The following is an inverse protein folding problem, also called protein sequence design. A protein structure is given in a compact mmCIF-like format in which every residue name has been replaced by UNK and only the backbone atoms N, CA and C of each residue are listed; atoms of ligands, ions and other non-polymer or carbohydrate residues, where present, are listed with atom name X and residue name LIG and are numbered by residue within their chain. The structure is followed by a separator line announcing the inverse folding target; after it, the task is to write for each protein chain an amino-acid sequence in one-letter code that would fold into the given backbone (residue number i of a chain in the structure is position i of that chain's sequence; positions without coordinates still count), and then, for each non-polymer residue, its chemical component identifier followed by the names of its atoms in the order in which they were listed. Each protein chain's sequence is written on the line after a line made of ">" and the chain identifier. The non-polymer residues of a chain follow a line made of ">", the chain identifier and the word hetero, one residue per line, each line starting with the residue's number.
data_IF_683630691915
#
_entry.id   IF_683630691915
#
_cell.length_a   1.000
_cell.length_b   1.000
_cell.length_c   1.000
_cell.angle_alpha   90.00
_cell.angle_beta   90.00
_cell.angle_gamma   90.00
#
_symmetry.space_group_name_H-M   'P 1'
#
loop_
_entity.id
_entity.type
_entity.pdbx_description
1 polymer ?
#
# COMPACT_ATOMS: atom_id res chain seq x y z
N UNK A 1 4.44 1.95 7.85
CA UNK A 1 3.70 1.10 7.67
C UNK A 1 3.01 0.86 8.64
N UNK A 2 3.66 -0.79 9.18
CA UNK A 2 3.27 -1.48 10.15
C UNK A 2 2.87 -0.81 11.65
N UNK A 3 3.81 0.49 12.00
CA UNK A 3 2.96 1.08 13.28
C UNK A 3 2.50 1.63 12.87
N UNK A 4 2.02 2.45 11.88
CA UNK A 4 0.86 3.10 11.28
C UNK A 4 -0.55 2.49 11.70
N UNK A 5 -0.53 1.28 10.96
CA UNK A 5 -1.38 -0.20 11.14
C UNK A 5 -2.14 -0.38 12.44
N UNK A 6 -0.86 -0.67 13.40
CA UNK A 6 -1.10 -0.68 14.69
C UNK A 6 -1.85 0.34 15.21
N UNK A 7 -1.53 1.49 14.98
CA UNK A 7 -1.96 3.03 16.10
C UNK A 7 -3.13 2.97 15.66
N UNK A 8 -3.32 2.50 13.87
CA UNK A 8 -4.75 3.20 13.65
C UNK A 8 -5.70 2.36 14.52
N UNK A 9 -5.64 0.88 14.37
CA UNK A 9 -6.11 -0.32 15.06
C UNK A 9 -6.23 0.14 16.55
N UNK A 10 -5.21 0.36 17.22
CA UNK A 10 -5.28 0.75 18.78
C UNK A 10 -5.62 1.99 19.26
N UNK A 11 -6.11 2.49 18.59
CA UNK A 11 -6.84 4.13 18.42
C UNK A 11 -8.38 3.66 18.32
N UNK A 12 -8.62 3.03 17.76
CA UNK A 12 -10.35 1.69 19.06
C UNK A 12 -11.89 2.39 18.71
N UNK A 13 -11.53 3.53 17.96
CA UNK A 13 -12.37 4.85 18.32
C UNK A 13 -12.90 4.83 16.66
N UNK A 14 -14.33 3.76 16.37
CA UNK A 14 -15.08 4.16 15.39
C UNK A 14 -15.42 5.87 14.95
N UNK A 15 -16.03 6.38 16.11
CA UNK A 15 -16.41 7.16 16.12
C UNK A 15 -16.08 8.72 15.98
N UNK A 16 -14.74 8.42 15.89
CA UNK A 16 -13.52 9.37 15.20
C UNK A 16 -12.79 9.06 13.59
N UNK A 17 -13.89 8.38 13.09
CA UNK A 17 -13.23 8.22 12.25
C UNK A 17 -13.89 9.04 10.48
N UNK A 18 -14.90 9.56 11.01
CA UNK A 18 -15.45 10.90 10.23
C UNK A 18 -14.48 12.13 10.54
N UNK A 19 -13.77 12.36 11.53
CA UNK A 19 -13.62 13.29 11.57
C UNK A 19 -11.78 13.36 11.16
N UNK A 20 -11.43 12.17 11.18
CA UNK A 20 -10.16 11.96 10.50
C UNK A 20 -10.09 11.63 9.00
N UNK A 21 -11.41 11.04 8.46
CA UNK A 21 -11.22 11.22 7.10
C UNK A 21 -11.62 12.07 6.39
N UNK A 22 -12.04 13.39 7.36
CA UNK A 22 -12.17 15.05 6.63
C UNK A 22 -10.73 15.47 6.71
N UNK A 23 -9.85 15.22 7.49
CA UNK A 23 -8.67 16.11 7.83
C UNK A 23 -8.10 15.71 6.76
N UNK A 24 -8.13 13.78 6.08
CA UNK A 24 -7.16 13.28 5.54
C UNK A 24 -7.14 13.45 3.70
N UNK A 25 -8.59 13.85 3.51
CA UNK A 25 -8.94 14.37 2.52
C UNK A 25 -8.32 15.97 1.97
N UNK A 26 -8.61 16.97 3.08
CA UNK A 26 -7.65 17.99 3.01
C UNK A 26 -5.79 18.17 2.44
N UNK A 27 -5.69 16.79 3.26
CA UNK A 27 -4.34 16.91 2.38
C UNK A 27 -3.45 15.56 1.58
N UNK A 28 -4.89 14.85 0.92
CA UNK A 28 -4.35 13.61 0.14
C UNK A 28 -5.16 14.12 -1.31
N UNK A 29 -4.52 14.12 -2.02
CA UNK A 29 -5.32 13.77 -2.89
C UNK A 29 -5.56 12.13 -3.67
N UNK A 30 -6.35 12.03 -3.71
CA UNK A 30 -6.95 10.75 -4.27
C UNK A 30 -8.31 10.79 -5.21
N UNK A 31 -8.30 9.83 -6.05
CA UNK A 31 -9.76 9.44 -6.88
C UNK A 31 -10.69 8.59 -6.13
N UNK A 32 -10.44 7.75 -5.10
CA UNK A 32 -11.14 7.65 -4.30
C UNK A 32 -12.13 7.68 -3.35
N UNK A 33 -13.58 6.75 -3.98
CA UNK A 33 -15.47 7.84 -3.51
C UNK A 33 -14.16 7.70 -2.20
N UNK A 34 -15.38 8.53 -1.26
CA UNK A 34 -15.71 8.71 0.51
C UNK A 34 -15.96 7.67 0.85
N UNK A 35 -17.21 7.15 0.28
CA UNK A 35 -18.13 5.75 0.80
C UNK A 35 -17.22 4.41 1.07
N UNK A 36 -16.43 4.50 -0.23
CA UNK A 36 -15.33 2.73 -0.26
C UNK A 36 -14.39 3.54 0.97
N UNK A 37 -13.60 4.64 1.01
CA UNK A 37 -12.54 5.18 2.30
C UNK A 37 -13.23 4.69 3.75
N UNK A 38 -14.60 5.13 3.87
CA UNK A 38 -15.31 4.94 5.14
C UNK A 38 -15.37 3.61 5.62
N UNK A 39 -16.04 2.50 4.46
CA UNK A 39 -16.01 1.14 4.33
C UNK A 39 -15.20 0.49 4.58
N UNK A 40 -13.95 0.78 3.76
CA UNK A 40 -12.82 0.35 3.72
C UNK A 40 -12.06 0.37 5.51
N UNK A 41 -12.07 1.23 6.20
CA UNK A 41 -11.58 2.35 7.46
C UNK A 41 -11.99 1.26 8.59
N UNK A 42 -13.66 1.20 8.15
CA UNK A 42 -14.52 0.30 9.31
C UNK A 42 -14.02 -0.95 9.41
N UNK A 43 -14.01 -1.65 7.69
CA UNK A 43 -13.74 -3.36 7.84
C UNK A 43 -12.47 -3.51 8.82
N UNK A 44 -11.12 -2.57 8.26
CA UNK A 44 -9.88 -2.62 9.13
C UNK A 44 -10.06 -2.69 10.26
N UNK A 45 -10.80 -1.51 11.00
CA UNK A 45 -10.21 -1.41 12.58
C UNK A 45 -11.33 -2.37 13.27
N UNK A 46 -12.37 -3.25 12.64
CA UNK A 46 -13.09 -4.39 13.35
C UNK A 46 -12.88 -5.45 12.87
N UNK A 47 -11.54 -5.51 12.31
CA UNK A 47 -10.19 -6.77 12.27
C UNK A 47 -11.03 -7.65 11.08
N UNK A 48 -11.62 -7.22 10.33
CA UNK A 48 -12.66 -8.20 9.40
C UNK A 48 -11.57 -8.07 8.12
N UNK A 49 -10.10 -8.28 8.14
CA UNK A 49 -9.10 -8.45 7.13
C UNK A 49 -8.74 -8.87 6.62
N UNK A 50 -7.96 -9.57 6.27
CA UNK A 50 -6.94 -10.80 6.19
C UNK A 50 -5.68 -10.00 6.78
N UNK A 51 -4.58 -11.38 7.14
CA UNK A 51 -3.47 -10.81 7.89
C UNK A 51 -2.60 -9.18 6.24
N UNK A 52 -1.96 -8.75 7.22
CA UNK A 52 -1.01 -7.48 5.88
C UNK A 52 -0.27 -8.63 5.52
N UNK A 53 0.14 -9.31 4.50
CA UNK A 53 1.49 -9.46 3.66
C UNK A 53 2.08 -8.29 3.23
N UNK A 54 3.59 -8.38 2.61
CA UNK A 54 4.15 -7.83 1.96
C UNK A 54 4.83 -8.01 0.64
N UNK A 55 5.09 -7.60 -0.47
CA UNK A 55 6.18 -7.61 -1.65
C UNK A 55 6.45 -6.57 -1.92
N UNK A 56 7.50 -6.97 -2.49
CA UNK A 56 8.66 -5.48 -2.94
C UNK A 56 8.78 -5.92 -4.54
N UNK A 57 9.10 -4.88 -5.28
CA UNK A 57 9.43 -4.83 -6.70
C UNK A 57 9.96 -3.83 -7.19
N UNK A 58 11.28 -4.10 -7.44
CA UNK A 58 11.50 -5.30 -8.21
C UNK A 58 12.25 -6.44 -7.42
N UNK A 59 11.28 -7.64 -7.68
CA UNK A 59 11.52 -8.62 -6.65
C UNK A 59 12.88 -9.29 -6.70
N UNK A 60 13.64 -9.77 -5.42
CA UNK A 60 15.04 -9.95 -5.19
C UNK A 60 15.38 -10.71 -6.56
N UNK A 61 16.40 -10.03 -6.39
CA UNK A 61 17.08 -11.15 -7.81
C UNK A 61 16.63 -10.42 -9.19
N UNK A 62 15.62 -10.35 -9.36
CA UNK A 62 15.51 -9.98 -10.49
C UNK A 62 15.47 -8.30 -10.89
N UNK A 63 16.94 -7.60 -9.97
CA UNK A 63 17.27 -5.90 -10.69
C UNK A 63 18.46 -6.28 -10.64
N UNK A 64 19.16 -5.30 -11.05
CA UNK A 64 20.85 -4.56 -10.74
C UNK A 64 20.99 -3.21 -10.39
N UNK A 65 21.93 -2.49 -9.66
CA UNK A 65 21.94 -0.72 -9.95
C UNK A 65 22.22 -0.66 -11.20
N UNK A 66 21.72 0.57 -12.35
CA UNK A 66 22.71 0.85 -13.51
C UNK A 66 22.99 2.18 -13.19
N UNK A 67 23.55 3.41 -13.76
CA UNK A 67 23.67 4.74 -14.25
C UNK A 67 22.96 4.83 -15.50
N UNK A 68 21.98 5.68 -16.08
CA UNK A 68 21.73 5.80 -17.07
C UNK A 68 22.00 7.61 -17.20
N UNK A 69 21.56 8.42 -18.20
CA UNK A 69 22.38 9.69 -18.31
C UNK A 69 20.64 10.19 -18.66
N UNK A 70 20.79 11.02 -17.64
CA UNK A 70 19.72 11.80 -17.31
C UNK A 70 19.13 11.16 -16.08
N UNK A 71 18.21 10.19 -15.82
CA UNK A 71 18.06 9.95 -14.72
C UNK A 71 19.01 9.74 -13.25
N UNK A 72 20.01 9.67 -13.84
CA UNK A 72 21.15 9.08 -13.11
C UNK A 72 21.09 7.73 -12.47
N UNK A 73 21.64 7.13 -11.42
CA UNK A 73 21.46 5.80 -10.53
C UNK A 73 19.89 5.18 -10.15
N UNK A 74 19.35 4.20 -10.95
CA UNK A 74 18.45 3.52 -11.32
C UNK A 74 18.57 2.07 -10.86
N UNK A 75 17.13 1.08 -10.03
CA UNK A 75 17.20 0.00 -10.08
C UNK A 75 16.55 -0.79 -11.36
N UNK A 76 17.75 -1.33 -12.23
CA UNK A 76 16.85 -1.99 -13.45
C UNK A 76 16.46 -3.10 -13.20
N UNK A 77 15.39 -3.06 -13.91
CA UNK A 77 14.31 -4.48 -13.70
C UNK A 77 15.08 -5.39 -15.16
N UNK A 78 15.42 -6.71 -14.72
CA UNK A 78 16.31 -7.71 -15.76
C UNK A 78 15.00 -8.51 -16.73
N UNK A 79 14.05 -8.63 -15.62
CA UNK A 79 13.09 -9.24 -16.31
C UNK A 79 11.75 -8.80 -15.77
N UNK A 80 10.95 -7.62 -16.58
CA UNK A 80 9.76 -7.18 -16.55
C UNK A 80 8.74 -8.31 -16.25
N UNK A 81 8.39 -9.66 -16.80
CA UNK A 81 7.69 -10.60 -17.03
C UNK A 81 7.66 -11.52 -16.31
N UNK A 82 8.82 -11.69 -15.13
CA UNK A 82 8.87 -12.46 -14.14
C UNK A 82 8.86 -11.87 -13.00
N UNK A 83 8.69 -10.18 -13.04
CA UNK A 83 8.11 -9.53 -11.90
C UNK A 83 7.22 -9.34 -11.85
N UNK A 84 6.05 -8.88 -12.64
CA UNK A 84 4.31 -9.26 -12.76
C UNK A 84 4.00 -10.38 -12.69
N UNK A 85 4.93 -11.58 -13.34
CA UNK A 85 4.22 -12.56 -13.02
C UNK A 85 4.45 -13.25 -10.97
N UNK A 86 5.71 -12.56 -10.69
CA UNK A 86 5.52 -12.65 -9.41
C UNK A 86 4.66 -11.62 -8.21
N UNK A 87 4.30 -10.60 -9.09
CA UNK A 87 3.31 -10.00 -8.19
C UNK A 87 1.86 -10.68 -8.37
N UNK A 88 1.32 -11.30 -9.26
CA UNK A 88 0.18 -12.25 -9.75
C UNK A 88 0.06 -13.07 -8.57
N UNK A 89 1.07 -13.82 -8.78
CA UNK A 89 1.71 -14.78 -7.98
C UNK A 89 1.21 -14.43 -6.20
N UNK A 90 1.68 -13.32 -5.97
CA UNK A 90 1.56 -12.73 -4.68
C UNK A 90 0.05 -12.11 -4.45
N UNK A 91 -1.01 -11.64 -5.72
CA UNK A 91 -2.02 -11.27 -5.55
C UNK A 91 -3.12 -12.19 -5.41
N UNK A 92 -2.75 -13.09 -6.04
CA UNK A 92 -3.63 -14.33 -6.28
C UNK A 92 -3.61 -16.03 -5.46
N UNK A 93 -2.69 -15.76 -4.22
CA UNK A 93 -2.62 -16.45 -2.81
C UNK A 93 -3.80 -16.13 -1.99
#
# INVERSE_FOLDING_TARGET
>A
MNALKEQAVSAGSITKLPDVLGKLQGYTATDLPSNLLFKTGIDFVLGKTEPLEKFSIPAKGLWHPERIDGPGDVLRMDDVAANAKALQDFLNK
#
